data_IF_656271324858
#
_entry.id   IF_656271324858
#
_cell.length_a   1.000
_cell.length_b   1.000
_cell.length_c   1.000
_cell.angle_alpha   90.00
_cell.angle_beta   90.00
_cell.angle_gamma   90.00
#
_symmetry.space_group_name_H-M   'P 1'
#
loop_
_entity.id
_entity.type
_entity.pdbx_description
1 polymer ?
#
# COMPACT_ATOMS: atom_id res chain seq x y z
N UNK A 1 12.84 -0.83 -11.86
CA UNK A 1 11.69 -0.51 -11.92
C UNK A 1 11.21 0.97 -12.66
N UNK A 2 10.27 1.24 -13.54
CA UNK A 2 10.43 2.41 -14.18
C UNK A 2 9.81 3.33 -13.07
N UNK A 3 10.15 4.96 -13.62
CA UNK A 3 9.43 5.88 -13.15
C UNK A 3 8.88 6.54 -13.60
N UNK A 4 7.68 6.90 -13.74
CA UNK A 4 6.65 8.10 -14.12
C UNK A 4 6.05 9.21 -13.56
N UNK A 5 6.24 10.06 -14.00
CA UNK A 5 6.25 11.59 -14.06
C UNK A 5 4.53 12.04 -14.26
N UNK A 6 3.72 11.92 -13.77
CA UNK A 6 2.67 12.32 -13.49
C UNK A 6 2.19 13.95 -12.81
N UNK A 7 2.63 15.21 -13.03
CA UNK A 7 2.56 16.01 -13.27
C UNK A 7 1.57 16.95 -13.24
N UNK A 8 0.72 17.84 -12.48
CA UNK A 8 0.01 18.63 -13.26
C UNK A 8 -1.21 19.08 -12.74
N UNK A 9 -2.96 19.32 -13.03
CA UNK A 9 -4.09 18.79 -12.17
C UNK A 9 -4.11 17.16 -12.03
N UNK A 10 -5.17 16.70 -10.96
CA UNK A 10 -5.17 15.46 -10.46
C UNK A 10 -6.02 15.18 -11.88
N UNK A 11 -6.62 15.09 -12.91
CA UNK A 11 -7.17 15.09 -14.33
C UNK A 11 -5.39 14.46 -15.03
N UNK A 12 -4.57 15.45 -14.99
CA UNK A 12 -4.00 15.57 -16.03
C UNK A 12 -3.02 14.44 -15.88
N UNK A 13 -2.12 14.42 -14.28
CA UNK A 13 -1.93 13.15 -13.67
C UNK A 13 -2.62 11.67 -13.76
N UNK A 14 -3.73 12.04 -13.94
CA UNK A 14 -4.40 10.38 -14.12
C UNK A 14 -4.13 10.47 -15.74
N UNK A 15 -4.22 11.14 -16.99
CA UNK A 15 -4.17 10.84 -18.24
C UNK A 15 -3.20 10.36 -18.31
N UNK A 16 -1.92 11.04 -17.39
CA UNK A 16 -0.50 10.44 -18.42
C UNK A 16 0.04 9.36 -17.27
N UNK A 17 -0.51 8.99 -16.64
CA UNK A 17 -0.50 7.53 -15.97
C UNK A 17 -1.03 7.03 -16.57
N UNK A 18 -2.14 6.74 -16.89
CA UNK A 18 -3.00 5.91 -18.13
C UNK A 18 -2.62 6.06 -19.01
N UNK A 19 -1.79 6.78 -19.94
CA UNK A 19 -1.16 7.02 -21.08
C UNK A 19 0.25 6.02 -21.43
N UNK A 20 0.95 6.91 -20.18
CA UNK A 20 2.17 5.86 -20.59
C UNK A 20 2.23 4.22 -20.17
N UNK A 21 1.33 4.07 -19.21
CA UNK A 21 0.93 2.24 -18.80
C UNK A 21 0.19 1.53 -19.72
N UNK A 22 -0.51 2.62 -20.84
CA UNK A 22 -1.58 1.66 -21.45
C UNK A 22 -1.83 0.39 -21.62
N UNK A 23 -0.66 -0.03 -22.21
CA UNK A 23 -0.40 -1.78 -22.17
C UNK A 23 -0.78 -2.44 -20.96
N UNK A 24 0.41 -1.96 -20.52
CA UNK A 24 0.58 -2.73 -18.86
C UNK A 24 -0.50 -2.66 -17.79
N UNK A 25 -1.44 -1.38 -17.94
CA UNK A 25 -2.94 -1.18 -17.63
C UNK A 25 -3.98 -2.52 -18.15
N UNK A 26 -3.53 -2.78 -19.66
CA UNK A 26 -4.39 -3.94 -20.06
C UNK A 26 -3.80 -5.23 -19.27
N UNK A 27 -2.82 -5.50 -19.44
CA UNK A 27 -2.23 -6.93 -19.27
C UNK A 27 -2.61 -6.89 -17.69
N UNK A 28 -2.22 -6.01 -16.53
CA UNK A 28 -2.78 -6.26 -15.30
C UNK A 28 -3.91 -6.64 -14.56
N UNK A 29 -5.08 -5.57 -15.62
CA UNK A 29 -6.51 -5.76 -15.80
C UNK A 29 -7.13 -7.27 -16.15
N UNK A 30 -5.96 -7.47 -17.24
CA UNK A 30 -6.60 -9.09 -17.23
C UNK A 30 -5.89 -10.20 -16.58
N UNK A 31 -5.03 -10.29 -15.95
CA UNK A 31 -4.26 -11.33 -14.73
C UNK A 31 -5.34 -10.78 -14.01
N UNK A 32 -5.72 -9.92 -13.37
CA UNK A 32 -7.00 -9.28 -12.69
C UNK A 32 -8.30 -9.92 -12.17
N UNK A 33 -8.65 -10.21 -13.55
CA UNK A 33 -9.96 -10.75 -14.22
C UNK A 33 -9.83 -12.12 -13.86
N UNK A 34 -8.27 -12.59 -14.60
CA UNK A 34 -8.33 -14.33 -14.62
C UNK A 34 -8.40 -14.39 -13.21
N UNK A 35 -7.36 -14.29 -12.01
CA UNK A 35 -7.43 -14.10 -10.61
C UNK A 35 -8.64 -14.53 -9.65
N UNK A 36 -9.28 -13.13 -10.11
CA UNK A 36 -10.77 -13.04 -9.32
C UNK A 36 -11.86 -14.12 -9.73
N UNK A 37 -11.74 -14.10 -10.93
CA UNK A 37 -12.60 -15.10 -11.42
C UNK A 37 -12.33 -16.61 -11.11
N UNK A 38 -11.26 -16.73 -10.96
CA UNK A 38 -10.64 -18.28 -10.21
C UNK A 38 -11.01 -18.23 -9.03
N UNK A 39 -10.68 -17.52 -8.05
CA UNK A 39 -10.86 -17.02 -6.78
C UNK A 39 -12.34 -16.98 -6.46
N UNK A 40 -12.95 -16.60 -6.94
CA UNK A 40 -14.57 -16.29 -6.89
C UNK A 40 -15.14 -18.15 -7.16
N UNK A 41 -15.03 -18.90 -8.18
CA UNK A 41 -15.06 -20.16 -8.57
C UNK A 41 -16.17 -20.36 -9.26
N UNK A 42 -17.42 -20.82 -8.48
CA UNK A 42 -19.12 -20.74 -9.27
C UNK A 42 -19.49 -19.90 -8.75
N UNK A 43 -19.05 -19.00 -8.16
CA UNK A 43 -19.70 -17.63 -8.17
C UNK A 43 -19.47 -16.35 -8.80
N UNK A 44 -18.74 -16.57 -9.69
CA UNK A 44 -18.16 -15.90 -10.79
C UNK A 44 -18.90 -15.27 -11.80
N UNK A 45 -19.62 -14.14 -11.92
CA UNK A 45 -20.16 -13.75 -13.03
C UNK A 45 -19.83 -14.29 -14.27
N UNK A 46 -20.80 -14.75 -15.45
CA UNK A 46 -20.41 -14.64 -16.47
C UNK A 46 -19.69 -13.45 -17.41
N UNK A 47 -19.99 -12.30 -17.12
CA UNK A 47 -19.35 -10.74 -17.55
C UNK A 47 -18.57 -10.14 -16.36
N UNK A 48 -17.50 -9.86 -16.36
CA UNK A 48 -16.40 -9.11 -15.59
C UNK A 48 -17.19 -7.77 -15.12
N UNK A 49 -17.35 -7.23 -15.95
CA UNK A 49 -18.37 -6.13 -16.23
C UNK A 49 -19.06 -5.72 -14.87
N UNK A 50 -20.20 -6.59 -15.08
CA UNK A 50 -21.14 -6.97 -13.92
C UNK A 50 -20.42 -7.10 -12.56
N UNK A 51 -19.47 -8.17 -12.69
CA UNK A 51 -19.05 -7.75 -11.30
C UNK A 51 -18.59 -6.35 -10.82
N UNK A 52 -17.30 -5.82 -11.49
CA UNK A 52 -17.20 -4.26 -11.35
C UNK A 52 -18.67 -3.52 -10.64
N UNK A 53 -19.88 -3.34 -11.51
CA UNK A 53 -21.23 -2.73 -11.39
C UNK A 53 -21.55 -3.78 -9.92
N UNK A 54 -21.94 -4.66 -9.46
CA UNK A 54 -22.19 -5.30 -8.73
C UNK A 54 -21.27 -5.18 -7.68
N UNK A 55 -20.02 -5.00 -7.25
CA UNK A 55 -19.21 -4.21 -6.43
C UNK A 55 -19.79 -2.99 -5.69
N UNK A 56 -19.26 -1.71 -6.60
CA UNK A 56 -19.36 -0.34 -6.74
C UNK A 56 -21.05 -0.26 -6.26
N UNK A 57 -22.10 -0.79 -6.70
CA UNK A 57 -23.52 -0.64 -6.01
C UNK A 57 -24.05 -1.32 -4.89
N UNK A 58 -23.14 -2.70 -4.98
CA UNK A 58 -22.82 -3.32 -3.26
C UNK A 58 -22.18 -2.36 -2.41
N UNK A 59 -21.92 -1.21 -2.44
CA UNK A 59 -20.90 -0.58 -1.91
C UNK A 59 -20.99 1.13 -2.23
N UNK A 60 -20.46 1.58 -0.80
CA UNK A 60 -20.29 3.19 -0.93
C UNK A 60 -19.20 3.56 -1.01
N UNK A 61 -17.96 2.85 -1.14
CA UNK A 61 -17.12 2.94 -1.41
C UNK A 61 -16.28 4.24 -2.19
N UNK A 62 -16.68 4.20 -3.41
CA UNK A 62 -16.36 5.20 -4.40
C UNK A 62 -17.14 6.84 -3.85
N UNK A 63 -18.38 6.39 -3.68
CA UNK A 63 -18.86 7.72 -3.29
C UNK A 63 -18.07 8.32 -1.66
N UNK A 64 -17.79 7.29 -1.09
CA UNK A 64 -17.08 7.85 0.54
C UNK A 64 -16.02 8.72 -0.21
N UNK A 65 -15.05 8.28 -1.31
CA UNK A 65 -14.09 8.54 -2.07
C UNK A 65 -14.19 9.94 -2.64
N UNK A 66 -14.95 10.07 -3.30
CA UNK A 66 -15.76 10.98 -3.93
C UNK A 66 -16.02 12.53 -2.78
N UNK A 67 -16.36 11.54 -2.27
CA UNK A 67 -16.71 13.03 -1.21
C UNK A 67 -15.66 13.89 0.13
N UNK A 68 -14.56 12.53 0.69
CA UNK A 68 -13.74 12.76 1.09
C UNK A 68 -12.36 12.89 0.28
N UNK A 69 -12.29 13.14 -0.95
CA UNK A 69 -10.92 12.86 -1.74
C UNK A 69 -11.23 13.10 -3.29
N UNK A 70 -12.13 14.29 -3.51
CA UNK A 70 -12.62 13.79 -5.02
C UNK A 70 -11.33 14.37 -6.12
N UNK A 71 -10.58 15.01 -5.54
CA UNK A 71 -9.08 15.12 -6.62
C UNK A 71 -8.25 13.85 -7.02
N UNK A 72 -8.43 12.88 -5.80
CA UNK A 72 -8.42 11.45 -6.56
C UNK A 72 -9.37 10.56 -7.16
N UNK A 73 -9.71 11.22 -7.21
CA UNK A 73 -11.03 10.65 -8.13
C UNK A 73 -11.31 11.08 -9.02
N UNK A 74 -10.81 11.98 -9.21
CA UNK A 74 -10.58 13.13 -10.46
C UNK A 74 -9.15 12.57 -11.03
N UNK A 75 -8.24 11.95 -10.72
CA UNK A 75 -6.82 11.17 -10.75
C UNK A 75 -7.34 9.97 -11.46
N UNK A 76 -8.43 8.94 -10.74
CA UNK A 76 -8.64 8.17 -11.23
C UNK A 76 -9.03 7.82 -12.28
N UNK A 77 -10.38 8.83 -12.32
CA UNK A 77 -11.18 8.62 -13.98
C UNK A 77 -10.16 9.24 -15.16
N UNK A 78 -9.19 10.21 -14.57
CA UNK A 78 -8.06 10.36 -15.82
C UNK A 78 -6.96 9.10 -15.98
N UNK A 79 -6.96 8.46 -14.90
CA UNK A 79 -6.16 6.89 -15.46
C UNK A 79 -6.72 5.97 -16.22
N UNK A 80 -8.33 6.04 -16.37
CA UNK A 80 -8.87 5.40 -16.84
C UNK A 80 -9.08 5.30 -18.18
N UNK A 81 -9.61 6.97 -18.12
CA UNK A 81 -9.35 8.04 -19.92
C UNK A 81 -8.14 7.67 -20.65
N UNK A 82 -6.55 7.52 -20.01
CA UNK A 82 -5.49 7.80 -20.53
C UNK A 82 -5.24 6.32 -21.02
N UNK A 83 -5.73 5.45 -20.02
CA UNK A 83 -5.46 3.74 -20.47
C UNK A 83 -6.38 3.38 -21.17
N UNK A 84 -7.75 3.83 -22.20
CA UNK A 84 -8.75 3.75 -22.71
C UNK A 84 -9.46 2.23 -22.32
N UNK A 85 -9.62 2.47 -20.49
CA UNK A 85 -10.54 1.86 -19.69
C UNK A 85 -11.41 2.04 -19.60
N UNK A 86 -12.76 0.96 -18.69
CA UNK A 86 -13.51 1.19 -18.27
C UNK A 86 -13.87 2.03 -16.97
N UNK A 87 -13.98 2.71 -16.59
CA UNK A 87 -13.94 3.72 -15.37
C UNK A 87 -14.48 2.61 -13.65
N UNK A 88 -15.25 2.04 -14.17
CA UNK A 88 -15.93 0.72 -13.03
C UNK A 88 -14.98 0.05 -13.13
N UNK A 89 -14.35 -0.31 -13.79
CA UNK A 89 -12.96 -1.79 -13.86
C UNK A 89 -11.89 -1.00 -13.25
N UNK A 90 -11.68 0.22 -13.75
CA UNK A 90 -10.17 0.89 -12.76
C UNK A 90 -10.71 1.28 -11.34
N UNK A 91 -11.94 1.48 -11.09
CA UNK A 91 -12.49 1.65 -9.72
C UNK A 91 -12.15 0.64 -8.66
N UNK A 92 -13.17 -0.19 -9.31
CA UNK A 92 -12.71 -1.65 -8.27
C UNK A 92 -11.52 -2.29 -8.37
N UNK A 93 -10.52 -2.19 -9.05
CA UNK A 93 -9.36 -2.66 -9.36
C UNK A 93 -8.22 -1.69 -8.13
N UNK A 94 -8.78 -0.17 -8.22
CA UNK A 94 -8.77 0.74 -6.91
C UNK A 94 -8.85 0.08 -5.57
N UNK A 95 -9.85 -0.75 -5.64
CA UNK A 95 -10.60 -0.78 -3.85
C UNK A 95 -9.88 -2.37 -3.76
N UNK A 96 -8.37 -2.42 -4.25
CA UNK A 96 -8.17 -4.23 -4.12
C UNK A 96 -7.96 -4.47 -2.50
N UNK A 97 -7.68 -4.00 -1.52
CA UNK A 97 -7.92 -4.34 -0.14
C UNK A 97 -9.08 -4.48 -0.14
N UNK A 98 -10.10 -3.19 -0.59
CA UNK A 98 -11.54 -3.99 0.02
C UNK A 98 -12.08 -4.90 -1.22
N UNK A 99 -11.34 -5.23 -2.22
CA UNK A 99 -12.19 -7.03 -2.57
C UNK A 99 -11.80 -7.57 -1.67
N UNK A 100 -10.54 -8.32 -0.57
CA UNK A 100 -10.29 -9.06 -0.26
C UNK A 100 -11.52 -9.65 0.78
N UNK A 101 -12.02 -8.46 1.61
CA UNK A 101 -13.11 -8.61 2.66
C UNK A 101 -14.55 -8.69 1.61
N UNK A 102 -14.58 -7.80 0.37
CA UNK A 102 -15.96 -8.32 -0.05
C UNK A 102 -16.15 -9.69 -1.09
N UNK A 103 -15.09 -10.19 -1.33
CA UNK A 103 -15.09 -11.36 -2.01
C UNK A 103 -15.11 -12.69 -1.03
N UNK A 104 -14.72 -12.30 -0.25
CA UNK A 104 -14.76 -13.42 1.19
C UNK A 104 -14.04 -14.52 1.15
N UNK A 105 -12.89 -14.64 0.16
CA UNK A 105 -12.50 -16.01 -0.76
C UNK A 105 -12.39 -17.41 0.78
N UNK A 106 -12.69 -18.59 0.56
CA UNK A 106 -12.32 -19.16 1.13
C UNK A 106 -10.95 -20.08 1.29
N UNK A 107 -10.27 -19.46 0.34
CA UNK A 107 -9.23 -21.02 0.24
C UNK A 107 -7.75 -20.35 -0.11
N UNK A 108 -7.42 -18.92 0.05
CA UNK A 108 -6.17 -18.39 -0.53
C UNK A 108 -6.10 -17.25 0.69
N UNK A 109 -4.37 -17.60 1.12
CA UNK A 109 -3.91 -16.33 2.42
C UNK A 109 -4.32 -14.95 1.41
N UNK A 110 -4.95 -13.81 1.99
CA UNK A 110 -4.51 -13.23 1.69
C UNK A 110 -2.98 -12.06 1.68
N UNK A 111 -2.43 -11.46 1.33
CA UNK A 111 -1.48 -10.64 0.87
C UNK A 111 -0.90 -9.93 2.29
N UNK A 112 0.76 -10.14 1.83
CA UNK A 112 1.04 -9.56 3.77
C UNK A 112 2.06 -8.62 3.35
N UNK A 113 2.70 -7.75 4.41
CA UNK A 113 3.35 -6.91 4.43
C UNK A 113 4.48 -6.97 5.40
N UNK A 114 5.73 -6.66 5.51
CA UNK A 114 6.58 -6.54 6.79
C UNK A 114 7.21 -5.25 6.93
N UNK A 115 7.30 -4.45 7.82
CA UNK A 115 7.67 -2.81 7.98
C UNK A 115 9.04 -2.93 9.31
N UNK A 116 9.55 -2.02 9.25
CA UNK A 116 10.29 -1.65 10.20
C UNK A 116 10.25 0.22 9.96
N UNK A 117 10.65 1.01 11.12
CA UNK A 117 10.50 2.19 10.73
C UNK A 117 11.72 2.41 12.42
N UNK A 118 12.47 3.38 12.44
CA UNK A 118 13.52 3.35 13.48
C UNK A 118 14.44 4.87 12.93
N UNK A 119 15.02 5.15 14.08
CA UNK A 119 16.11 6.15 14.04
C UNK A 119 17.55 5.67 13.36
N UNK A 120 17.96 6.67 12.71
CA UNK A 120 19.29 6.16 12.29
C UNK A 120 20.43 7.82 12.26
N UNK A 121 21.71 7.57 12.11
CA UNK A 121 21.91 8.79 12.06
C UNK A 121 20.95 9.91 11.17
N UNK A 122 20.89 11.18 11.90
CA UNK A 122 20.45 12.37 11.19
C UNK A 122 19.15 12.49 10.61
N UNK A 123 18.00 11.21 11.18
CA UNK A 123 16.58 10.77 11.30
C UNK A 123 15.96 9.61 11.87
N UNK A 124 14.96 9.51 10.17
CA UNK A 124 14.64 7.97 10.35
C UNK A 124 14.56 7.79 9.63
N UNK A 125 14.48 6.19 9.07
CA UNK A 125 14.41 5.21 8.16
C UNK A 125 12.48 4.51 8.03
N UNK A 126 11.94 4.34 6.97
CA UNK A 126 11.24 3.49 7.10
C UNK A 126 11.13 2.32 6.04
N UNK A 127 11.55 1.38 6.24
CA UNK A 127 11.67 -0.25 5.15
C UNK A 127 10.63 -0.88 5.10
N UNK A 128 10.44 -0.99 4.11
CA UNK A 128 8.58 -2.39 3.89
C UNK A 128 8.98 -3.11 2.57
N UNK A 129 8.52 -4.31 3.21
CA UNK A 129 8.40 -5.63 1.83
C UNK A 129 6.81 -5.41 1.79
N UNK A 130 6.33 -4.97 0.19
CA UNK A 130 5.13 -4.93 0.17
C UNK A 130 4.90 -6.55 -1.05
N UNK A 131 4.09 -7.62 -0.03
CA UNK A 131 3.68 -8.46 -0.53
C UNK A 131 2.24 -8.68 -1.24
N UNK A 132 2.29 -8.55 -2.47
CA UNK A 132 0.98 -8.47 -2.83
C UNK A 132 0.68 -9.97 -3.67
N UNK A 133 -0.54 -10.39 -4.03
CA UNK A 133 -1.13 -11.40 -5.46
C UNK A 133 0.02 -11.59 -6.54
N UNK A 134 0.53 -12.21 -6.85
CA UNK A 134 1.54 -13.02 -7.95
C UNK A 134 0.91 -12.80 -9.55
N UNK A 135 -0.37 -12.55 -9.06
CA UNK A 135 -0.75 -11.98 -10.26
C UNK A 135 -0.90 -10.23 -11.06
N UNK A 136 -0.45 -9.70 -9.95
CA UNK A 136 0.02 -8.31 -10.12
C UNK A 136 1.26 -8.53 -10.40
N UNK A 137 2.04 -9.06 -10.57
CA UNK A 137 3.72 -9.44 -11.14
C UNK A 137 3.47 -8.72 -12.37
N UNK A 138 5.10 -7.52 -12.69
CA UNK A 138 5.26 -7.38 -13.85
C UNK A 138 4.26 -5.88 -14.10
N UNK A 139 3.67 -5.40 -13.03
CA UNK A 139 2.84 -4.08 -12.93
C UNK A 139 3.35 -3.17 -12.56
N UNK A 140 4.67 -3.28 -11.63
CA UNK A 140 5.38 -2.75 -10.77
C UNK A 140 5.84 -1.07 -11.14
N UNK A 141 5.71 0.14 -10.77
CA UNK A 141 6.13 1.03 -10.69
C UNK A 141 6.13 1.93 -9.76
N UNK A 142 6.85 3.03 -10.53
CA UNK A 142 7.31 4.18 -9.31
C UNK A 142 6.75 5.41 -10.14
N UNK A 143 6.09 6.34 -9.03
CA UNK A 143 5.18 6.71 -9.55
C UNK A 143 5.84 8.20 -9.04
N UNK A 144 6.12 9.15 -10.01
CA UNK A 144 6.34 10.76 -8.88
C UNK A 144 5.50 11.47 -9.70
N UNK A 145 5.09 12.35 -8.45
CA UNK A 145 3.37 13.18 -8.44
C UNK A 145 3.88 14.53 -8.02
N UNK A 146 3.45 15.59 -9.05
CA UNK A 146 3.28 16.97 -8.67
C UNK A 146 2.06 17.64 -9.00
N UNK A 147 1.66 18.83 -8.21
CA UNK A 147 1.05 19.71 -8.98
C UNK A 147 0.63 20.60 -7.63
N UNK A 148 0.03 22.00 -7.52
CA UNK A 148 -0.10 22.88 -6.93
C UNK A 148 -1.16 22.34 -5.84
N UNK A 149 -1.50 21.37 -5.35
CA UNK A 149 -2.60 20.83 -4.44
C UNK A 149 -1.80 20.15 -4.00
N UNK A 150 -0.68 19.67 -4.02
CA UNK A 150 -0.37 18.81 -3.11
C UNK A 150 1.40 18.91 -3.14
N UNK A 151 2.12 18.40 -2.32
CA UNK A 151 3.24 18.74 -2.38
C UNK A 151 3.98 17.28 -2.86
N UNK A 152 4.92 17.19 -3.49
CA UNK A 152 5.73 16.10 -4.73
C UNK A 152 5.99 15.28 -3.82
N UNK A 153 5.76 14.22 -4.19
CA UNK A 153 5.34 12.81 -4.12
C UNK A 153 6.00 11.33 -4.74
N UNK A 154 7.09 10.84 -4.48
CA UNK A 154 7.01 9.58 -4.75
C UNK A 154 6.81 8.54 -4.35
N UNK A 155 6.32 7.29 -5.11
CA UNK A 155 5.85 6.65 -4.23
C UNK A 155 5.68 5.17 -5.04
N UNK A 156 5.88 4.12 -4.79
CA UNK A 156 5.56 2.98 -4.98
C UNK A 156 4.32 2.36 -5.58
N UNK A 157 3.56 1.79 -6.28
CA UNK A 157 2.49 1.37 -6.90
C UNK A 157 2.35 0.57 -7.69
N UNK A 158 1.03 0.06 -8.74
CA UNK A 158 1.02 -0.89 -9.83
C UNK A 158 0.40 0.46 -10.85
N UNK A 159 0.83 -0.61 -12.27
CA UNK A 159 0.20 0.40 -13.06
C UNK A 159 -1.19 -0.03 -13.15
N UNK A 160 -1.88 1.64 -13.39
CA UNK A 160 -3.51 1.87 -12.82
C UNK A 160 -3.64 2.05 -11.92
N UNK A 161 -2.89 1.90 -10.57
CA UNK A 161 -3.45 1.81 -9.11
C UNK A 161 -3.13 3.42 -8.53
N UNK A 162 -3.84 4.45 -7.97
CA UNK A 162 -3.65 5.86 -7.65
C UNK A 162 -2.09 5.70 -6.52
N UNK A 163 -1.84 4.65 -5.82
CA UNK A 163 -0.32 4.33 -4.73
C UNK A 163 -0.55 3.34 -4.11
N UNK A 164 0.10 2.74 -3.53
CA UNK A 164 0.60 2.08 -2.35
C UNK A 164 1.79 2.90 -0.69
N UNK A 165 2.61 2.90 -1.52
CA UNK A 165 3.46 3.25 -0.03
C UNK A 165 4.29 4.29 -0.70
N UNK A 166 4.61 5.23 0.02
CA UNK A 166 5.48 6.48 -0.46
C UNK A 166 5.93 7.59 0.31
N UNK A 167 6.62 8.93 -0.08
CA UNK A 167 7.27 9.90 0.21
C UNK A 167 6.58 10.85 -0.04
N UNK A 168 6.94 12.30 0.24
CA UNK A 168 6.12 13.47 -0.17
C UNK A 168 7.84 14.53 0.07
N UNK A 169 7.87 15.42 -0.37
CA UNK A 169 9.08 16.65 -0.83
C UNK A 169 8.99 17.01 1.16
N UNK A 170 8.37 17.34 1.67
CA UNK A 170 8.03 17.81 3.00
C UNK A 170 8.64 16.78 3.95
N UNK A 171 8.96 15.46 3.55
CA UNK A 171 9.95 14.92 3.94
C UNK A 171 8.85 13.61 5.51
N UNK A 172 7.81 13.51 4.56
CA UNK A 172 6.31 12.21 5.08
C UNK A 172 6.62 11.33 4.04
N UNK A 173 7.02 10.10 5.03
CA UNK A 173 6.77 8.97 4.46
C UNK A 173 6.10 8.09 4.76
N UNK A 174 5.15 7.10 4.40
CA UNK A 174 4.28 6.33 4.85
C UNK A 174 4.57 5.01 4.19
N UNK A 175 4.46 3.96 5.69
CA UNK A 175 4.26 2.24 4.94
C UNK A 175 2.89 2.57 5.58
N UNK A 176 2.23 1.02 4.70
CA UNK A 176 0.65 0.27 5.34
C UNK A 176 1.04 -0.91 5.63
N UNK A 177 0.30 -1.55 5.83
CA UNK A 177 -0.30 -2.97 6.14
C UNK A 177 -1.78 -3.67 6.83
N UNK A 178 -2.19 -4.48 5.64
CA UNK A 178 -3.41 -4.87 5.77
C UNK A 178 -3.30 -5.82 7.09
N UNK A 179 -4.79 -4.86 7.53
CA UNK A 179 -5.29 -6.04 9.01
C UNK A 179 -6.76 -6.39 8.90
N UNK A 180 -6.79 -7.33 7.96
CA UNK A 180 -8.26 -8.09 7.56
C UNK A 180 -9.00 -8.91 8.98
N UNK A 181 -8.15 -8.42 10.08
CA UNK A 181 -9.32 -9.18 11.18
C UNK A 181 -9.82 -7.96 11.91
N UNK A 182 -9.52 -6.83 11.03
CA UNK A 182 -10.30 -5.55 12.12
C UNK A 182 -11.58 -5.34 11.04
N UNK A 183 -12.52 -5.08 11.98
CA UNK A 183 -14.04 -4.92 11.67
C UNK A 183 -13.74 -3.75 10.27
N UNK A 184 -14.06 -4.14 9.19
CA UNK A 184 -14.66 -3.57 7.68
C UNK A 184 -16.02 -2.68 7.58
N UNK A 185 -16.11 -1.40 6.57
CA UNK A 185 -17.05 -0.84 6.18
C UNK A 185 -17.22 -0.40 5.09
N UNK A 186 -18.47 -0.64 4.35
CA UNK A 186 -18.75 -0.75 2.92
C UNK A 186 -19.04 1.05 2.67
N UNK A 187 -18.81 1.65 3.05
CA UNK A 187 -18.80 3.10 3.59
C UNK A 187 -17.79 3.99 3.58
N UNK A 188 -16.41 3.36 4.06
CA UNK A 188 -14.99 3.79 4.61
C UNK A 188 -14.49 4.06 3.61
N UNK A 189 -13.90 5.02 3.38
CA UNK A 189 -12.46 5.43 3.11
C UNK A 189 -11.44 4.62 2.28
N UNK A 190 -11.47 4.44 1.18
CA UNK A 190 -10.54 2.78 0.55
C UNK A 190 -8.79 3.02 1.01
N UNK A 191 -7.90 1.59 1.40
CA UNK A 191 -7.17 2.00 1.61
C UNK A 191 -6.24 3.21 0.83
N UNK A 192 -6.48 2.76 -0.63
CA UNK A 192 -5.33 3.69 -1.64
C UNK A 192 -5.78 5.30 -1.55
N UNK A 193 -6.87 5.69 -1.37
CA UNK A 193 -7.27 6.92 -0.98
C UNK A 193 -6.63 7.41 0.33
N UNK A 194 -6.54 6.62 1.27
CA UNK A 194 -6.54 6.93 2.64
C UNK A 194 -5.24 7.16 3.06
N UNK A 195 -4.57 6.45 1.90
CA UNK A 195 -2.31 6.39 1.98
C UNK A 195 -2.20 7.99 1.28
N UNK A 196 -2.92 8.10 -0.09
CA UNK A 196 -3.05 9.00 -0.68
C UNK A 196 -3.28 10.55 -0.47
N UNK A 197 -4.59 10.45 0.98
CA UNK A 197 -4.95 11.88 1.60
C UNK A 197 -3.68 11.95 2.82
N UNK A 198 -3.02 10.92 3.27
CA UNK A 198 -2.41 11.08 4.45
C UNK A 198 -0.68 11.50 3.73
N UNK A 199 -0.57 11.30 2.31
CA UNK A 199 0.35 12.11 1.87
C UNK A 199 0.22 13.35 1.28
N UNK A 200 -0.83 13.90 1.45
CA UNK A 200 -1.11 15.06 0.80
C UNK A 200 -0.63 16.23 2.27
N UNK A 201 -0.03 15.55 2.99
CA UNK A 201 -0.08 16.40 4.63
C UNK A 201 1.53 16.72 4.45
N UNK A 202 1.86 18.00 4.65
CA UNK A 202 3.22 18.28 4.56
C UNK A 202 4.08 18.13 6.30
N UNK A 203 3.17 17.36 7.73
CA UNK A 203 4.05 17.24 8.79
C UNK A 203 2.74 15.65 9.01
N UNK A 204 3.78 15.45 10.21
CA UNK A 204 3.30 14.43 10.77
C UNK A 204 2.15 14.15 11.35
N UNK A 205 2.19 15.21 12.02
CA UNK A 205 0.78 15.67 12.99
C UNK A 205 -0.46 15.63 12.34
N UNK A 206 -0.46 16.39 11.00
CA UNK A 206 -1.27 16.72 9.94
C UNK A 206 -2.08 14.97 9.19
N UNK A 207 -0.49 14.34 8.55
CA UNK A 207 -0.65 12.96 7.94
C UNK A 207 -1.86 12.30 9.58
N UNK A 208 -1.42 12.24 10.45
CA UNK A 208 -1.97 11.25 11.89
C UNK A 208 -3.40 11.46 11.71
N UNK A 209 -3.68 13.17 12.35
CA UNK A 209 -5.16 13.45 12.18
C UNK A 209 -5.73 12.83 10.72
N UNK A 210 -5.26 13.32 9.71
CA UNK A 210 -6.11 12.66 8.52
C UNK A 210 -6.35 11.55 8.50
N UNK A 211 -5.37 10.47 8.47
CA UNK A 211 -5.83 9.28 9.13
C UNK A 211 -6.71 8.63 10.11
N UNK A 212 -6.84 9.74 11.34
CA UNK A 212 -7.88 9.56 12.27
C UNK A 212 -9.00 9.19 12.52
N UNK A 213 -9.51 10.68 11.39
CA UNK A 213 -10.67 11.06 11.48
C UNK A 213 -11.43 10.91 9.90
N UNK A 214 -10.69 9.92 9.09
CA UNK A 214 -11.28 9.69 7.68
C UNK A 214 -12.34 8.91 7.56
N UNK A 215 -12.27 7.62 8.42
CA UNK A 215 -13.30 6.31 8.76
C UNK A 215 -13.10 5.32 7.72
N UNK A 216 -12.36 4.47 7.74
CA UNK A 216 -11.33 3.39 7.24
C UNK A 216 -12.65 2.54 6.19
N UNK A 217 -12.20 2.23 5.34
CA UNK A 217 -13.17 0.74 5.02
C UNK A 217 -12.54 -0.60 5.23
N UNK A 218 -11.16 -0.37 4.91
CA UNK A 218 -10.26 -1.75 5.58
C UNK A 218 -9.78 -0.96 7.01
N UNK A 219 -9.39 -2.63 7.36
CA UNK A 219 -8.08 -2.79 8.53
C UNK A 219 -7.28 -2.54 8.20
N UNK A 220 -6.11 -1.62 8.48
CA UNK A 220 -4.93 -1.44 8.00
C UNK A 220 -3.43 -1.18 9.78
N UNK A 221 -2.50 -1.09 8.84
CA UNK A 221 -1.45 -0.66 10.23
C UNK A 221 -1.29 0.51 8.86
N UNK A 222 -1.03 1.52 9.86
CA UNK A 222 -0.02 2.90 9.08
C UNK A 222 0.83 3.21 9.76
N UNK A 223 2.24 3.32 9.14
CA UNK A 223 3.31 3.86 9.75
C UNK A 223 3.80 5.36 9.15
N UNK A 224 3.78 6.06 9.47
CA UNK A 224 4.09 7.45 9.28
C UNK A 224 5.65 7.88 9.95
N UNK A 225 6.35 7.96 9.18
CA UNK A 225 8.17 8.39 9.64
C UNK A 225 8.57 9.95 8.70
N UNK A 226 9.01 10.42 9.41
CA UNK A 226 9.26 11.70 9.39
C UNK A 226 10.80 11.65 9.37
N UNK A 227 11.36 13.20 9.50
CA UNK A 227 13.02 13.26 10.37
C UNK A 227 13.15 14.01 11.88
N UNK A 228 11.74 14.25 12.58
CA UNK A 228 11.20 14.05 13.87
C UNK A 228 10.67 13.08 14.64
N UNK A 229 10.26 12.09 13.93
CA UNK A 229 9.92 10.77 14.73
C UNK A 229 9.07 10.14 13.38
N UNK A 230 8.39 8.58 14.42
CA UNK A 230 7.48 7.99 14.07
C UNK A 230 5.76 8.40 14.66
N UNK A 231 5.08 7.89 13.79
CA UNK A 231 3.63 7.90 14.66
C UNK A 231 2.77 6.48 13.57
N UNK A 232 2.78 5.61 14.60
CA UNK A 232 1.84 4.16 13.96
C UNK A 232 0.85 4.16 14.73
N UNK A 233 -0.76 3.83 13.80
CA UNK A 233 -1.74 3.75 13.88
C UNK A 233 -2.37 2.77 13.95
N UNK A 234 -3.18 1.83 13.81
CA UNK A 234 -3.64 0.63 13.91
C UNK A 234 -4.99 1.06 13.79
N UNK A 235 -5.94 1.36 12.13
CA UNK A 235 -7.52 1.72 12.16
C UNK A 235 -8.35 0.65 11.46
N UNK A 236 -9.52 0.82 11.94
CA UNK A 236 -10.66 0.21 11.42
C UNK A 236 -11.74 0.87 10.97
N UNK A 237 -12.85 -0.03 10.91
CA UNK A 237 -14.27 0.79 10.42
C UNK A 237 -14.25 1.58 11.36
N UNK A 238 -14.52 1.46 12.71
CA UNK A 238 -14.77 2.13 13.99
C UNK A 238 -13.95 2.66 15.27
N UNK A 239 -12.93 2.45 14.91
CA UNK A 239 -11.40 2.81 15.83
C UNK A 239 -10.01 3.57 15.08
N UNK A 240 -9.13 4.19 15.39
CA UNK A 240 -8.03 4.39 14.88
C UNK A 240 -6.59 4.72 15.98
N UNK A 241 -6.43 3.37 16.38
CA UNK A 241 -5.36 3.52 17.94
C UNK A 241 -4.08 3.57 17.37
N UNK A 242 -3.18 4.45 18.39
CA UNK A 242 -2.31 4.47 18.29
C UNK A 242 -1.12 3.57 19.07
N UNK A 243 -0.70 2.63 18.02
CA UNK A 243 0.46 2.11 18.52
C UNK A 243 1.41 2.44 19.10
N UNK A 244 2.16 3.13 20.49
CA UNK A 244 3.32 2.88 21.27
C UNK A 244 4.29 2.85 20.46
N UNK A 245 5.57 3.61 19.89
CA UNK A 245 6.82 3.68 19.55
C UNK A 245 7.32 2.85 20.87
N UNK A 246 7.99 1.34 21.11
CA UNK A 246 8.82 1.11 22.52
C UNK A 246 10.29 1.70 22.97
N UNK A 247 10.51 2.15 23.60
CA UNK A 247 11.27 2.59 24.06
C UNK A 247 12.68 2.84 23.23
N UNK A 248 13.09 1.14 22.38
CA UNK A 248 13.95 1.13 21.49
C UNK A 248 14.44 1.81 20.56
N UNK A 249 13.30 2.96 20.36
CA UNK A 249 12.79 3.82 19.04
C UNK A 249 12.13 3.25 17.60
N UNK A 250 11.55 1.46 17.56
CA UNK A 250 11.71 1.15 16.81
C UNK A 250 10.01 0.28 16.67
N UNK A 251 9.77 0.91 15.46
CA UNK A 251 8.42 0.02 15.07
C UNK A 251 9.45 -1.02 14.55
N UNK A 252 8.18 -1.86 14.54
CA UNK A 252 8.40 -3.24 13.77
C UNK A 252 6.24 -3.70 13.52
N UNK A 253 5.86 -3.92 12.79
CA UNK A 253 4.53 -4.39 12.24
C UNK A 253 4.33 -5.24 10.78
N UNK A 254 3.73 -6.39 11.17
CA UNK A 254 2.91 -7.06 9.99
C UNK A 254 1.84 -7.18 9.59
N UNK A 255 0.67 -7.80 9.78
CA UNK A 255 -0.85 -7.85 9.36
C UNK A 255 -1.60 -8.70 10.13
N UNK A 256 -1.18 -8.67 11.50
CA UNK A 256 -1.78 -8.89 12.44
C UNK A 256 -1.79 -7.73 13.47
N UNK A 257 -2.94 -7.68 14.19
CA UNK A 257 -3.05 -6.33 15.14
C UNK A 257 -2.47 -6.48 16.68
N UNK A 258 -1.64 -5.42 16.81
CA UNK A 258 -1.08 -5.39 18.15
C UNK A 258 -1.91 -4.38 19.11
N UNK A 259 -2.62 -3.75 18.74
CA UNK A 259 -3.30 -2.77 19.45
C UNK A 259 -4.39 -2.71 19.98
N UNK A 260 -5.36 -2.72 18.16
CA UNK A 260 -6.48 -2.39 18.19
C UNK A 260 -7.45 -3.76 18.39
N UNK A 261 -8.78 -3.35 18.97
CA UNK A 261 -9.45 -4.79 19.45
C UNK A 261 -10.72 -4.73 18.77
N UNK A 262 -10.68 -4.04 17.81
CA UNK A 262 -12.17 -4.03 16.58
C UNK A 262 -12.03 -4.91 16.05
N UNK A 263 -11.91 -5.86 16.13
CA UNK A 263 -11.58 -7.51 15.60
C UNK A 263 -13.08 -7.59 15.77
N UNK A 264 -13.15 -8.25 13.72
CA UNK A 264 -14.05 -9.48 13.32
C UNK A 264 -13.73 -10.54 13.73
N UNK A 265 -14.65 -11.68 14.61
CA UNK A 265 -14.24 -12.67 15.02
C UNK A 265 -14.33 -13.62 13.68
N UNK A 266 -15.22 -13.66 12.80
CA UNK A 266 -15.51 -14.43 11.86
C UNK A 266 -14.25 -14.54 10.63
N UNK A 267 -13.90 -12.58 10.63
CA UNK A 267 -12.74 -12.94 9.82
C UNK A 267 -11.36 -13.28 10.38
N UNK A 268 -11.50 -13.24 11.57
CA UNK A 268 -10.19 -13.55 12.40
C UNK A 268 -10.05 -15.17 12.35
N UNK A 269 -11.04 -16.11 12.57
CA UNK A 269 -11.43 -17.88 12.45
C UNK A 269 -10.96 -18.00 10.72
N UNK A 270 -11.60 -17.47 9.75
CA UNK A 270 -11.21 -17.55 8.53
C UNK A 270 -9.75 -17.23 8.22
N UNK A 271 -9.61 -16.35 8.36
CA UNK A 271 -7.73 -15.93 8.24
C UNK A 271 -6.78 -16.99 9.64
N UNK A 272 -6.98 -17.52 10.15
CA UNK A 272 -6.59 -18.24 11.05
C UNK A 272 -6.55 -19.56 10.60
N UNK A 273 -7.55 -20.13 10.14
CA UNK A 273 -7.73 -21.76 8.97
C UNK A 273 -6.68 -21.19 8.34
N UNK A 274 -6.45 -20.39 7.24
CA UNK A 274 -5.86 -20.04 6.24
C UNK A 274 -4.34 -19.79 6.27
N UNK A 275 -3.76 -19.95 8.19
CA UNK A 275 -2.68 -19.81 8.81
C UNK A 275 -1.86 -18.14 8.36
N UNK A 276 -2.96 -17.06 7.76
CA UNK A 276 -2.46 -15.90 7.77
C UNK A 276 -1.92 -15.24 8.60
N UNK A 277 -2.61 -15.49 10.29
CA UNK A 277 -2.11 -14.86 11.38
C UNK A 277 -0.84 -15.68 11.87
N UNK A 278 -0.42 -16.65 11.78
CA UNK A 278 0.48 -17.17 12.25
C UNK A 278 2.18 -17.10 10.94
N UNK A 279 1.80 -17.00 9.65
CA UNK A 279 2.35 -16.14 9.22
C UNK A 279 2.71 -15.27 9.46
N UNK A 280 1.86 -14.18 9.78
CA UNK A 280 2.78 -12.74 10.10
C UNK A 280 3.32 -13.06 11.78
N UNK A 281 3.01 -13.65 12.70
CA UNK A 281 3.21 -13.25 13.57
C UNK A 281 4.77 -14.24 13.59
N UNK A 282 5.28 -14.81 13.02
CA UNK A 282 6.82 -15.73 12.06
C UNK A 282 7.08 -14.37 11.75
N UNK A 283 6.82 -13.59 10.59
CA UNK A 283 7.81 -12.61 10.19
C UNK A 283 7.79 -11.63 11.67
N UNK A 284 7.33 -11.37 12.23
CA UNK A 284 7.23 -10.34 13.18
C UNK A 284 8.30 -10.64 14.26
N UNK A 285 8.14 -11.73 14.68
CA UNK A 285 8.99 -12.74 15.60
C UNK A 285 10.51 -12.70 14.82
N UNK A 286 10.32 -12.91 13.56
CA UNK A 286 11.93 -12.90 12.92
C UNK A 286 12.46 -11.26 13.16
N UNK A 287 11.42 -10.30 12.39
CA UNK A 287 11.96 -9.07 12.86
C UNK A 287 12.45 -8.70 14.15
N UNK A 288 12.10 -9.02 15.48
CA UNK A 288 12.31 -8.88 16.60
C UNK A 288 14.00 -9.16 17.53
N UNK A 289 13.73 -10.61 16.42
CA UNK A 289 15.18 -11.43 16.93
C UNK A 289 16.53 -10.81 16.20
N UNK A 290 16.23 -10.15 14.80
CA UNK A 290 17.32 -9.14 14.18
C UNK A 290 17.36 -7.88 14.28
N UNK A 291 16.19 -6.95 14.79
CA UNK A 291 16.62 -5.86 14.94
C UNK A 291 17.57 -5.05 15.60
N UNK A 292 18.21 -6.21 16.50
CA UNK A 292 19.69 -5.60 17.28
C UNK A 292 20.92 -5.24 16.44
N UNK A 293 21.66 -4.39 16.86
CA UNK A 293 22.81 -4.12 15.93
C UNK A 293 22.17 -3.13 14.57
N UNK A 294 21.22 -2.88 14.61
CA UNK A 294 20.21 -1.91 13.48
C UNK A 294 20.65 -0.68 13.46
N UNK A 295 22.07 0.22 13.23
CA UNK A 295 22.12 1.74 13.43
C UNK A 295 21.88 2.38 12.17
N UNK A 296 22.01 1.79 11.05
CA UNK A 296 21.93 2.60 9.81
C UNK A 296 21.35 1.99 8.74
N UNK A 297 20.77 3.14 7.82
CA UNK A 297 19.71 2.66 6.92
C UNK A 297 20.15 1.48 6.03
N UNK A 298 21.17 1.25 5.66
CA UNK A 298 22.12 0.29 4.93
C UNK A 298 21.92 -1.09 5.41
N UNK A 299 21.71 -0.75 6.88
CA UNK A 299 22.03 -2.19 7.58
C UNK A 299 20.23 -2.68 7.71
N UNK A 300 19.30 -2.00 8.01
CA UNK A 300 17.99 -1.67 7.50
C UNK A 300 17.72 -2.29 6.26
N UNK A 301 18.48 -2.13 5.03
CA UNK A 301 18.12 -2.31 3.81
C UNK A 301 18.77 -3.42 3.52
N UNK A 302 19.69 -3.73 3.82
CA UNK A 302 20.59 -5.47 3.94
C UNK A 302 18.86 -6.71 4.55
N UNK A 303 19.06 -6.37 5.60
CA UNK A 303 17.93 -7.28 6.16
C UNK A 303 16.87 -7.35 5.37
N UNK A 304 16.24 -6.16 4.52
CA UNK A 304 15.26 -6.07 3.35
C UNK A 304 15.88 -7.22 2.21
N UNK A 305 17.05 -7.42 1.89
CA UNK A 305 17.83 -8.19 0.57
C UNK A 305 17.66 -9.57 1.00
N UNK A 306 17.71 -9.90 1.99
CA UNK A 306 17.54 -11.59 2.41
C UNK A 306 16.47 -12.18 1.83
N UNK A 307 16.58 -13.04 1.08
CA UNK A 307 16.02 -13.93 -0.21
C UNK A 307 15.23 -15.13 0.58
N UNK A 308 16.02 -15.59 1.83
CA UNK A 308 15.60 -16.79 2.54
C UNK A 308 14.80 -16.12 3.69
N UNK A 309 15.08 -14.93 3.77
CA UNK A 309 13.92 -14.57 5.53
C UNK A 309 12.39 -14.48 4.74
N UNK A 310 11.75 -14.67 5.87
CA UNK A 310 10.45 -14.54 5.79
C UNK A 310 9.64 -13.28 5.46
N UNK A 311 10.45 -12.80 5.67
CA UNK A 311 9.63 -11.61 5.11
C UNK A 311 9.94 -11.35 3.22
N UNK A 312 10.42 -11.77 2.63
CA UNK A 312 10.38 -12.11 1.30
C UNK A 312 9.34 -13.27 1.18
N UNK A 313 7.93 -12.80 1.05
CA UNK A 313 7.37 -13.51 0.14
C UNK A 313 7.69 -14.39 -1.10
N UNK A 314 7.45 -15.47 -1.41
CA UNK A 314 7.45 -15.93 -3.07
C UNK A 314 5.94 -16.84 -2.74
N UNK A 315 5.39 -16.61 -4.18
CA UNK A 315 4.19 -17.42 -4.37
C UNK A 315 4.21 -18.96 -4.08
N UNK A 316 4.88 -19.23 -4.47
CA UNK A 316 4.71 -21.10 -4.45
C UNK A 316 5.01 -21.37 -3.05
N UNK A 317 5.28 -21.02 -1.86
CA UNK A 317 5.62 -21.19 -0.46
C UNK A 317 4.20 -20.15 0.38
N UNK A 318 3.96 -19.66 -0.15
CA UNK A 318 3.15 -17.90 0.73
C UNK A 318 1.35 -18.34 -0.48
N UNK A 319 0.76 -19.36 -0.51
CA UNK A 319 -0.81 -19.39 -1.21
C UNK A 319 -0.70 -18.39 -2.45
N UNK A 320 -0.06 -18.03 -3.10
CA UNK A 320 0.20 -17.25 -4.34
C UNK A 320 0.22 -15.65 -4.15
N UNK A 321 1.01 -14.91 -3.02
CA UNK A 321 1.47 -13.93 -2.74
C UNK A 321 2.99 -13.74 -3.06
N UNK A 322 3.76 -12.82 -3.29
CA UNK A 322 4.97 -12.87 -3.35
C UNK A 322 4.85 -11.44 -3.18
N UNK A 323 6.68 -11.65 -2.44
CA UNK A 323 7.09 -9.92 -2.43
C UNK A 323 7.08 -9.36 -3.35
N UNK A 324 6.50 -8.22 -3.84
CA UNK A 324 5.53 -7.38 -5.30
C UNK A 324 7.02 -6.00 -5.54
N UNK A 325 7.70 -5.31 -4.40
CA UNK A 325 8.63 -4.83 -4.17
C UNK A 325 8.59 -4.60 -2.75
N UNK A 326 9.91 -4.12 -2.39
CA UNK A 326 10.32 -3.76 -1.38
C UNK A 326 11.09 -2.30 -1.40
N UNK A 327 10.62 -1.20 -0.44
CA UNK A 327 11.05 -0.08 -0.25
C UNK A 327 12.02 0.59 1.18
N UNK A 328 12.70 1.74 0.86
CA UNK A 328 13.47 2.40 1.92
C UNK A 328 13.46 3.86 1.78
N UNK A 329 12.82 4.26 2.54
CA UNK A 329 12.85 5.72 3.04
C UNK A 329 13.71 6.36 4.17
N UNK A 330 14.46 7.30 3.61
CA UNK A 330 14.98 7.55 4.51
C UNK A 330 14.90 9.14 4.14
N UNK A 331 14.69 9.60 6.14
CA UNK A 331 14.16 11.37 5.94
C UNK A 331 15.15 11.74 6.94
N UNK A 332 16.18 11.78 6.72
CA UNK A 332 17.61 13.09 7.02
C UNK A 332 17.42 14.19 6.70
N UNK A 333 18.53 14.90 6.55
CA UNK A 333 19.10 15.69 6.20
C UNK A 333 18.82 16.32 4.66
N UNK A 334 19.28 14.70 4.10
CA UNK A 334 18.37 14.62 2.67
C UNK A 334 17.19 13.43 2.70
N UNK A 335 16.30 13.39 1.71
CA UNK A 335 15.35 12.52 1.34
C UNK A 335 16.00 11.41 0.48
N UNK A 336 16.07 9.85 0.69
CA UNK A 336 16.68 9.13 -0.07
C UNK A 336 15.89 8.20 0.05
N UNK A 337 15.44 8.00 -1.68
CA UNK A 337 14.17 6.73 -2.07
C UNK A 337 14.72 5.82 -2.92
N UNK A 338 14.98 4.62 -2.38
CA UNK A 338 15.21 3.48 -2.26
C UNK A 338 14.14 2.15 -2.64
N UNK A 339 13.80 2.11 -3.64
CA UNK A 339 13.02 0.55 -4.15
C UNK A 339 13.90 -0.61 -4.80
N UNK A 340 13.02 -1.72 -4.71
CA UNK A 340 13.77 -3.05 -5.49
C UNK A 340 12.38 -3.39 -5.95
N UNK A 341 12.00 -3.58 -7.13
CA UNK A 341 11.31 -5.01 -7.56
C UNK A 341 11.47 -6.10 -7.37
N UNK A 342 10.28 -6.93 -6.77
CA UNK A 342 10.15 -8.08 -6.61
C UNK A 342 10.87 -8.29 -5.32
N UNK A 343 10.95 -10.11 -5.32
CA UNK A 343 12.15 -10.71 -4.43
C UNK A 343 13.10 -10.28 -4.20
N UNK A 344 13.97 -9.98 -2.80
CA UNK A 344 15.18 -10.42 -2.83
C UNK A 344 15.94 -11.20 -3.74
N UNK A 345 17.39 -10.22 -4.18
CA UNK A 345 18.11 -10.67 -4.97
C UNK A 345 17.74 -10.90 -6.50
N UNK A 346 16.24 -10.62 -6.81
CA UNK A 346 15.68 -10.49 -8.21
C UNK A 346 16.21 -9.29 -8.93
N UNK A 347 16.49 -8.49 -8.55
CA UNK A 347 16.76 -6.96 -9.15
C UNK A 347 17.34 -6.42 -7.99
N UNK A 348 18.35 -5.40 -8.51
CA UNK A 348 18.92 -4.22 -7.77
C UNK A 348 17.96 -3.18 -7.48
N UNK A 349 18.59 -2.53 -5.92
CA UNK A 349 17.96 -1.26 -5.62
C UNK A 349 18.00 -0.27 -6.17
N UNK A 350 17.18 0.53 -6.64
CA UNK A 350 17.44 1.77 -7.02
C UNK A 350 16.77 2.72 -6.80
N UNK A 351 17.50 3.62 -7.10
CA UNK A 351 17.33 5.45 -6.58
C UNK A 351 16.17 5.86 -7.02
N UNK A 352 15.42 7.06 -6.53
CA UNK A 352 14.75 7.43 -6.64
C UNK A 352 14.87 8.89 -6.57
N UNK A 353 14.53 9.91 -7.20
CA UNK A 353 14.42 11.28 -6.62
C UNK A 353 13.14 12.38 -7.21
N UNK A 354 13.04 13.36 -6.36
CA UNK A 354 11.93 14.03 -6.94
C UNK A 354 12.41 14.91 -8.15
N UNK A 355 11.31 15.94 -8.40
CA UNK A 355 11.76 17.20 -9.69
C UNK A 355 12.79 17.55 -9.42
N UNK A 356 14.36 17.51 -9.77
CA UNK A 356 15.52 18.45 -9.82
C UNK A 356 14.46 19.83 -9.97
N UNK A 357 14.57 20.92 -9.50
CA UNK A 357 13.98 22.66 -9.22
C UNK A 357 14.45 22.75 -10.45
N UNK A 358 13.74 22.80 -11.39
CA UNK A 358 14.15 23.40 -12.89
C UNK A 358 14.76 24.99 -12.60
N UNK A 359 15.88 24.72 -11.92
CA UNK A 359 16.56 25.92 -11.71
C UNK A 359 16.05 27.31 -10.71
N UNK A 360 16.47 28.00 -9.86
CA UNK A 360 16.61 29.19 -9.36
C UNK A 360 16.97 30.44 -10.34
#
# INVERSE_FOLDING_TARGET
MEIIDCIGSPRTRGEVHGEALRKRIATALENWEAATTAGLGPRAPADFDRYCDDFLSGTALLQRAEAATPDLVTELRGIAIGAGQSFARMAVYNLMDEQWWYDAAPKAPPPGCSLIAQRVPGGHVLAQNMDLPAHMEGSQVALRLGGQDMPETVMLSAAGMIGLTGVNSAGLAIGVNTLLMLEHAADGLPVAFAVRHALGARNRATAQRRLAEVGHASGQHYAIATRDGITSLECSARTCSALPIPDNGRLLHTNHPLISSDIDPTALARLGATGFTKSSANRLSWLKTRQDGLTTAEEVRTLFNDADAPICMRANTHGGSSTFASVLYSMTDSINIRMRQGIAESAPWQEFNFLEDAGA
#
